data_IF_171644822802
#
_entry.id   IF_171644822802
#
_cell.length_a   1.000
_cell.length_b   1.000
_cell.length_c   1.000
_cell.angle_alpha   90.00
_cell.angle_beta   90.00
_cell.angle_gamma   90.00
#
_symmetry.space_group_name_H-M   'P 1'
#
loop_
_entity.id
_entity.type
_entity.pdbx_description
1 polymer ?
#
# COMPACT_ATOMS: atom_id res chain seq x y z
N UNK A 1 -17.83 -12.67 11.43
CA UNK A 1 -18.08 -11.06 11.77
C UNK A 1 -18.19 -10.29 10.25
N UNK A 2 -19.79 -10.06 9.94
CA UNK A 2 -19.78 -9.07 8.99
C UNK A 2 -18.96 -8.32 9.35
N UNK A 3 -18.18 -7.22 8.40
CA UNK A 3 -17.83 -5.92 8.31
C UNK A 3 -18.69 -5.46 8.13
N UNK A 4 -19.17 -4.43 9.48
CA UNK A 4 -20.36 -3.64 8.41
C UNK A 4 -19.41 -2.27 7.95
N UNK A 5 -20.16 -2.65 6.62
CA UNK A 5 -19.73 -1.07 5.57
C UNK A 5 -19.49 0.41 6.40
N UNK A 6 -18.64 0.92 6.17
CA UNK A 6 -18.79 1.95 6.77
C UNK A 6 -20.02 2.67 6.40
N UNK A 7 -20.85 3.45 7.52
CA UNK A 7 -22.03 4.13 7.68
C UNK A 7 -22.03 4.83 6.32
N UNK A 8 -20.92 5.89 6.47
CA UNK A 8 -20.43 6.91 5.69
C UNK A 8 -20.27 6.40 4.07
N UNK A 9 -19.63 5.29 3.84
CA UNK A 9 -19.55 4.36 2.22
C UNK A 9 -21.13 3.82 1.98
N UNK A 10 -21.65 3.93 2.58
CA UNK A 10 -23.73 3.60 2.67
C UNK A 10 -24.20 4.74 2.24
N UNK A 11 -24.30 6.13 3.09
CA UNK A 11 -24.76 6.92 2.78
C UNK A 11 -24.17 7.42 1.25
N UNK A 12 -22.62 8.04 1.28
CA UNK A 12 -22.17 8.26 -0.23
C UNK A 12 -22.71 7.33 -1.54
N UNK A 13 -22.78 5.65 -0.98
CA UNK A 13 -23.74 5.20 -1.86
C UNK A 13 -24.93 5.72 -2.58
N UNK A 14 -25.66 6.03 -0.97
CA UNK A 14 -27.35 6.54 -1.25
C UNK A 14 -27.50 7.79 -1.83
N UNK A 15 -26.48 8.62 -1.60
CA UNK A 15 -26.85 9.89 -2.02
C UNK A 15 -25.69 9.97 -3.59
N UNK A 16 -25.00 8.91 -3.91
CA UNK A 16 -25.25 9.08 -5.34
C UNK A 16 -25.68 8.21 -6.08
N UNK A 17 -27.00 7.17 -5.62
CA UNK A 17 -27.68 6.31 -6.51
C UNK A 17 -29.42 7.72 -6.39
N UNK A 18 -29.59 8.71 -5.64
CA UNK A 18 -30.43 9.51 -5.63
C UNK A 18 -30.24 10.68 -6.59
N UNK A 19 -28.73 10.90 -6.69
CA UNK A 19 -28.62 11.84 -8.04
C UNK A 19 -28.41 13.18 -6.80
N UNK A 20 -28.19 13.18 -6.02
CA UNK A 20 -27.97 14.62 -4.51
C UNK A 20 -26.20 14.61 -4.79
N UNK A 21 -25.54 13.88 -4.96
CA UNK A 21 -23.83 14.37 -5.75
C UNK A 21 -23.75 14.14 -6.61
N UNK A 22 -22.89 14.76 -7.86
CA UNK A 22 -22.46 14.62 -9.49
C UNK A 22 -21.99 13.70 -9.14
N UNK A 23 -22.40 12.98 -10.75
CA UNK A 23 -22.31 11.23 -10.75
C UNK A 23 -20.99 11.36 -10.75
N UNK A 24 -20.00 10.20 -9.77
CA UNK A 24 -18.95 10.26 -10.14
C UNK A 24 -18.71 9.73 -11.33
N UNK A 25 -17.15 9.66 -11.98
CA UNK A 25 -16.95 8.54 -12.87
C UNK A 25 -16.47 7.37 -12.64
N UNK A 26 -17.03 6.57 -11.40
CA UNK A 26 -16.74 5.25 -10.72
C UNK A 26 -18.14 4.54 -10.90
N UNK A 27 -17.92 3.37 -11.55
CA UNK A 27 -19.87 2.36 -11.47
C UNK A 27 -19.14 1.80 -10.12
N UNK A 28 -19.94 2.18 -9.26
CA UNK A 28 -20.30 1.72 -8.48
C UNK A 28 -20.69 0.42 -7.56
N UNK A 29 -21.57 -0.26 -8.28
CA UNK A 29 -22.40 -1.64 -8.57
C UNK A 29 -21.21 -2.61 -9.29
N UNK A 30 -20.22 -2.04 -9.77
CA UNK A 30 -19.76 -3.09 -10.46
C UNK A 30 -18.22 -3.00 -8.84
N UNK A 31 -18.08 -2.33 -8.32
CA UNK A 31 -17.06 -1.44 -7.55
C UNK A 31 -17.17 -2.78 -6.08
N UNK A 32 -18.51 -2.25 -6.26
CA UNK A 32 -19.14 -3.57 -4.58
C UNK A 32 -19.18 -4.92 -5.52
N UNK A 33 -19.32 -5.20 -6.33
CA UNK A 33 -19.50 -6.86 -6.84
C UNK A 33 -17.96 -7.10 -6.78
N UNK A 34 -16.72 -6.58 -7.22
CA UNK A 34 -15.23 -6.89 -7.49
C UNK A 34 -14.98 -7.05 -5.72
N UNK A 35 -15.45 -5.86 -5.05
CA UNK A 35 -14.93 -6.34 -3.54
C UNK A 35 -15.62 -7.44 -2.76
N UNK A 36 -16.77 -7.67 -3.55
CA UNK A 36 -17.14 -9.15 -2.76
C UNK A 36 -16.87 -10.11 -2.89
N UNK A 37 -16.31 -10.27 -4.18
CA UNK A 37 -15.70 -11.04 -4.97
C UNK A 37 -14.44 -11.23 -4.29
N UNK A 38 -13.85 -10.30 -3.42
CA UNK A 38 -12.64 -10.17 -2.63
C UNK A 38 -12.48 -10.98 -0.85
N UNK A 39 -14.24 -10.64 -0.67
CA UNK A 39 -14.40 -11.58 0.50
C UNK A 39 -13.94 -12.79 0.92
N UNK A 40 -14.36 -13.62 -0.06
CA UNK A 40 -14.59 -15.03 0.00
C UNK A 40 -13.01 -15.00 -0.03
N UNK A 41 -12.00 -14.69 -0.11
CA UNK A 41 -10.34 -15.15 0.31
C UNK A 41 -10.15 -14.16 1.41
N UNK A 42 -11.06 -13.79 2.03
CA UNK A 42 -10.62 -13.46 3.60
C UNK A 42 -9.99 -14.73 4.66
N UNK A 43 -9.09 -14.44 5.16
CA UNK A 43 -8.13 -15.58 6.15
C UNK A 43 -8.13 -14.92 7.51
N UNK A 44 -8.06 -15.88 8.25
CA UNK A 44 -7.69 -15.57 9.83
C UNK A 44 -5.99 -15.09 10.27
N UNK A 45 -5.66 -13.81 9.66
CA UNK A 45 -4.30 -13.18 10.10
C UNK A 45 -3.73 -12.76 11.53
N UNK A 46 -4.70 -13.38 12.71
CA UNK A 46 -4.98 -12.70 14.38
C UNK A 46 -3.16 -12.38 14.57
N UNK A 47 -2.48 -13.85 14.00
CA UNK A 47 -1.56 -14.04 15.04
C UNK A 47 -0.38 -13.49 14.28
N UNK A 48 -0.26 -12.95 13.29
CA UNK A 48 0.69 -12.47 11.80
C UNK A 48 0.55 -11.08 12.35
N UNK A 49 -0.53 -10.27 12.80
CA UNK A 49 -0.98 -9.37 12.85
C UNK A 49 -0.36 -8.94 14.42
N UNK A 50 -0.85 -9.96 15.19
CA UNK A 50 0.14 -9.67 16.37
C UNK A 50 1.85 -9.59 16.83
N UNK A 51 2.34 -10.51 15.49
CA UNK A 51 3.52 -10.65 16.00
C UNK A 51 4.05 -9.41 15.14
N UNK A 52 3.61 -8.94 14.00
CA UNK A 52 3.92 -7.72 13.45
C UNK A 52 3.74 -6.28 14.37
N UNK A 53 2.51 -6.02 15.15
CA UNK A 53 2.62 -5.32 16.32
C UNK A 53 3.47 -5.40 17.23
N UNK A 54 3.55 -6.48 17.68
CA UNK A 54 4.90 -6.40 18.84
C UNK A 54 6.43 -5.96 18.53
N UNK A 55 6.67 -5.95 17.05
CA UNK A 55 7.85 -5.19 16.17
C UNK A 55 7.61 -4.20 16.14
N UNK A 56 6.70 -3.50 15.52
CA UNK A 56 6.42 -2.28 14.68
C UNK A 56 5.68 -1.26 16.08
N UNK A 57 4.85 -1.73 16.89
CA UNK A 57 4.73 -1.23 17.77
C UNK A 57 5.56 0.28 18.50
N UNK A 58 4.89 1.57 18.08
CA UNK A 58 6.08 2.62 18.66
C UNK A 58 6.70 2.98 17.88
N UNK A 59 7.43 2.43 16.88
CA UNK A 59 8.68 2.86 15.95
C UNK A 59 8.48 3.64 14.70
N UNK A 60 9.30 3.99 14.43
CA UNK A 60 9.43 4.85 13.53
C UNK A 60 9.45 3.87 12.52
N UNK A 61 8.56 4.39 10.87
CA UNK A 61 9.04 3.22 9.85
C UNK A 61 9.30 4.19 8.74
N UNK A 62 9.87 3.67 7.75
CA UNK A 62 10.32 3.87 6.63
C UNK A 62 9.55 3.54 5.21
N UNK A 63 9.00 4.36 4.34
CA UNK A 63 8.38 2.96 3.21
C UNK A 63 8.85 3.66 2.39
N UNK A 64 9.58 2.87 1.25
CA UNK A 64 10.36 2.92 0.47
C UNK A 64 9.31 2.50 -0.72
N UNK A 65 8.65 3.64 -1.77
CA UNK A 65 7.90 2.89 -2.48
C UNK A 65 8.81 2.88 -4.29
N UNK A 66 8.51 2.32 -5.34
CA UNK A 66 9.21 1.93 -5.96
C UNK A 66 9.46 3.34 -6.95
N UNK A 67 8.53 4.68 -6.60
CA UNK A 67 8.70 5.92 -7.63
C UNK A 67 10.03 5.94 -8.27
N UNK A 68 10.25 6.87 -8.89
CA UNK A 68 11.49 6.75 -10.07
C UNK A 68 11.98 8.02 -8.91
N UNK A 69 11.64 8.63 -8.05
CA UNK A 69 12.42 10.07 -7.23
C UNK A 69 13.75 8.92 -6.15
N UNK A 70 12.98 8.00 -6.36
CA UNK A 70 14.37 6.96 -5.23
C UNK A 70 15.83 7.12 -5.69
N UNK A 71 16.05 7.08 -6.73
CA UNK A 71 17.25 7.29 -7.65
C UNK A 71 18.07 8.68 -6.97
N UNK A 72 17.26 9.79 -7.28
CA UNK A 72 17.62 10.88 -6.99
C UNK A 72 18.16 11.07 -5.72
N UNK A 73 17.54 10.29 -4.76
CA UNK A 73 17.06 10.35 -3.10
C UNK A 73 17.50 9.45 -2.55
N UNK A 74 18.50 9.11 -2.94
CA UNK A 74 19.13 7.63 -2.23
C UNK A 74 20.02 8.50 -0.80
N UNK A 75 20.52 9.40 -1.03
CA UNK A 75 21.30 9.67 -0.02
C UNK A 75 20.94 10.86 1.29
N UNK A 76 19.63 11.15 0.75
CA UNK A 76 18.61 11.62 1.77
C UNK A 76 17.77 10.78 2.66
N UNK A 77 17.70 9.22 1.94
CA UNK A 77 16.75 8.34 2.52
C UNK A 77 17.62 7.38 3.46
N UNK A 78 18.66 7.59 2.92
CA UNK A 78 19.88 6.92 3.95
C UNK A 78 20.76 8.00 5.29
N UNK A 79 20.15 8.73 4.92
CA UNK A 79 20.78 9.64 6.08
C UNK A 79 19.49 9.78 7.00
N UNK A 80 18.16 9.75 6.80
CA UNK A 80 17.12 9.45 7.53
C UNK A 80 17.27 8.52 7.81
N UNK A 81 17.43 7.19 7.46
CA UNK A 81 18.08 5.71 8.16
C UNK A 81 18.86 6.15 9.42
N UNK A 82 20.13 6.42 9.19
CA UNK A 82 20.77 6.93 9.96
C UNK A 82 20.27 7.73 11.11
N UNK A 83 20.15 8.69 11.06
CA UNK A 83 19.63 9.45 12.17
C UNK A 83 18.13 9.21 12.97
N UNK A 84 17.21 8.33 12.30
CA UNK A 84 16.12 8.18 13.12
C UNK A 84 16.16 6.62 13.50
N UNK A 85 16.96 5.81 12.73
CA UNK A 85 17.07 4.45 12.73
C UNK A 85 15.76 3.83 12.76
N UNK A 86 14.79 4.15 11.64
CA UNK A 86 13.65 3.26 11.28
C UNK A 86 13.65 2.03 11.43
N UNK A 87 12.14 1.04 11.23
CA UNK A 87 12.20 -0.14 10.27
C UNK A 87 11.88 0.90 9.29
N UNK A 88 12.77 0.05 7.82
CA UNK A 88 12.38 -0.01 7.11
C UNK A 88 11.62 -1.42 6.07
N UNK A 89 10.58 -0.55 5.36
CA UNK A 89 9.46 -1.54 4.62
C UNK A 89 9.41 -0.80 3.39
N UNK A 90 10.06 -1.79 2.54
CA UNK A 90 10.24 -1.47 0.93
C UNK A 90 9.15 -2.17 0.33
N UNK A 91 8.54 -1.34 -0.91
CA UNK A 91 7.03 -2.03 -1.53
C UNK A 91 7.46 -2.45 -2.78
N UNK A 92 7.36 -3.85 -3.06
CA UNK A 92 7.20 -4.79 -4.03
C UNK A 92 8.74 -5.01 -5.12
N UNK A 93 9.52 -4.49 -4.11
CA UNK A 93 11.09 -4.63 -4.56
C UNK A 93 12.39 -4.23 -3.29
N UNK A 94 13.51 -4.84 -4.00
CA UNK A 94 14.30 -4.03 -3.57
C UNK A 94 14.88 -3.11 -4.05
N UNK A 95 15.67 -1.76 -3.44
CA UNK A 95 16.22 -0.22 -4.02
C UNK A 95 17.90 -0.80 -3.69
N UNK A 96 18.64 -0.50 -4.80
CA UNK A 96 20.05 -0.11 -4.93
C UNK A 96 20.11 1.19 -3.82
N UNK A 97 21.15 0.62 -2.61
CA UNK A 97 21.39 1.65 -2.24
C UNK A 97 20.90 1.75 -0.81
N UNK A 98 19.86 0.75 -0.68
CA UNK A 98 18.68 0.82 0.32
C UNK A 98 18.61 0.04 1.12
N UNK A 99 19.01 -0.67 2.47
CA UNK A 99 19.22 -1.85 3.26
C UNK A 99 17.26 -1.65 3.91
N UNK A 100 16.95 -2.96 3.40
CA UNK A 100 15.47 -2.99 3.99
C UNK A 100 15.18 -4.07 5.05
N UNK A 101 14.39 -3.80 6.36
CA UNK A 101 14.25 -4.26 7.20
C UNK A 101 13.16 -5.82 6.73
N UNK A 102 11.75 -5.35 6.02
CA UNK A 102 10.76 -6.08 5.47
C UNK A 102 10.63 -5.37 3.93
N UNK A 103 10.11 -6.62 3.17
CA UNK A 103 9.78 -6.27 1.78
C UNK A 103 8.08 -6.42 2.51
N UNK A 104 7.10 -5.32 1.39
CA UNK A 104 5.77 -5.92 1.29
C UNK A 104 5.29 -5.90 0.45
N UNK A 105 4.54 -6.99 -0.07
CA UNK A 105 4.32 -7.12 -1.67
C UNK A 105 2.78 -7.71 -1.61
N UNK A 106 1.93 -7.04 -2.29
CA UNK A 106 0.41 -7.39 -2.20
C UNK A 106 0.21 -7.81 -4.08
N UNK A 107 1.34 -7.69 -4.74
CA UNK A 107 0.88 -8.21 -6.25
C UNK A 107 1.65 -9.38 -6.47
N UNK A 108 0.87 -10.08 -7.05
CA UNK A 108 1.07 -11.66 -7.24
C UNK A 108 2.06 -11.84 -8.54
N UNK A 109 2.03 -10.87 -9.50
CA UNK A 109 2.90 -10.84 -10.79
C UNK A 109 3.78 -10.53 -10.05
N UNK A 110 4.23 -9.28 -9.67
CA UNK A 110 5.45 -8.50 -8.53
C UNK A 110 6.37 -10.00 -8.16
N UNK A 111 5.36 -10.69 -6.97
CA UNK A 111 6.03 -11.40 -5.97
C UNK A 111 6.21 -12.77 -7.18
N UNK A 112 5.67 -13.03 -8.39
CA UNK A 112 6.69 -14.14 -9.41
C UNK A 112 8.42 -13.76 -9.98
N UNK A 113 8.02 -12.20 -10.23
CA UNK A 113 8.92 -11.65 -10.52
C UNK A 113 10.12 -12.12 -9.43
N UNK A 114 9.85 -11.46 -8.22
CA UNK A 114 10.67 -11.54 -6.97
C UNK A 114 11.13 -12.61 -6.57
N UNK A 115 10.24 -13.44 -6.63
CA UNK A 115 10.66 -15.37 -6.47
C UNK A 115 12.07 -15.54 -7.19
N UNK A 116 11.30 -15.15 -8.58
CA UNK A 116 12.61 -15.85 -9.34
C UNK A 116 14.34 -15.24 -9.59
N UNK A 117 14.11 -14.18 -8.57
CA UNK A 117 15.66 -13.43 -8.64
C UNK A 117 16.45 -14.08 -7.00
N UNK A 118 17.55 -14.87 -7.57
CA UNK A 118 18.17 -15.55 -6.43
C UNK A 118 18.57 -14.76 -4.91
N UNK A 119 18.83 -13.44 -5.37
CA UNK A 119 19.10 -12.43 -4.50
C UNK A 119 18.69 -11.94 -3.48
N UNK A 120 17.35 -12.53 -3.72
CA UNK A 120 16.28 -11.73 -2.71
C UNK A 120 16.15 -12.96 -1.64
N UNK A 121 16.36 -14.02 -1.60
CA UNK A 121 15.90 -15.22 -0.89
C UNK A 121 16.16 -15.47 0.89
N UNK A 122 16.05 -14.22 1.02
CA UNK A 122 16.82 -13.63 2.64
C UNK A 122 16.09 -12.91 3.16
N UNK A 123 15.08 -12.08 2.74
CA UNK A 123 13.87 -11.16 3.10
C UNK A 123 13.39 -11.44 4.22
N UNK A 124 13.12 -10.60 5.11
CA UNK A 124 11.67 -11.15 5.46
C UNK A 124 10.65 -10.57 4.51
N UNK A 125 9.55 -11.04 4.52
CA UNK A 125 8.51 -10.72 3.47
C UNK A 125 7.57 -10.63 4.12
N UNK A 126 6.70 -9.48 3.76
CA UNK A 126 5.05 -9.33 4.55
C UNK A 126 4.11 -9.75 3.06
N UNK A 127 3.82 -10.35 2.85
CA UNK A 127 2.67 -10.85 1.55
C UNK A 127 1.44 -10.62 2.58
N UNK A 128 0.43 -10.18 1.52
CA UNK A 128 -0.97 -10.33 1.19
C UNK A 128 -1.65 -11.81 0.95
N UNK A 129 -2.57 -12.26 1.06
CA UNK A 129 -3.15 -13.52 1.17
C UNK A 129 -3.45 -13.97 -0.34
N UNK A 130 -3.60 -13.38 -1.22
CA UNK A 130 -3.84 -13.21 -2.22
C UNK A 130 -2.57 -13.80 -3.09
N UNK A 131 -1.87 -13.99 -2.78
CA UNK A 131 -0.21 -14.51 -3.11
C UNK A 131 -0.26 -16.24 -2.66
N UNK A 132 -0.30 -16.56 -3.66
CA UNK A 132 -0.30 -18.14 -3.33
C UNK A 132 0.54 -18.77 -2.40
N UNK A 133 0.43 -19.66 -1.41
CA UNK A 133 0.63 -19.81 -0.30
C UNK A 133 2.35 -20.93 -1.36
N UNK A 134 3.18 -20.99 -0.63
CA UNK A 134 4.20 -21.85 -0.71
C UNK A 134 4.47 -22.84 0.52
N UNK A 135 4.90 -24.14 -0.13
CA UNK A 135 5.54 -25.41 0.99
C UNK A 135 6.49 -24.49 1.97
N UNK A 136 6.13 -25.06 3.40
CA UNK A 136 7.36 -24.03 4.33
C UNK A 136 7.44 -22.80 4.12
N UNK A 137 6.40 -21.79 4.40
CA UNK A 137 5.56 -20.36 3.98
C UNK A 137 6.30 -20.24 5.19
N UNK A 138 7.30 -18.97 5.20
CA UNK A 138 8.10 -18.47 6.36
C UNK A 138 7.57 -16.36 6.17
N UNK A 139 7.04 -17.13 5.71
CA UNK A 139 6.42 -15.52 5.15
C UNK A 139 5.48 -14.74 6.11
N UNK A 140 5.33 -13.69 6.76
CA UNK A 140 4.07 -13.15 7.39
C UNK A 140 2.83 -12.56 6.09
N UNK A 141 2.23 -13.49 6.40
CA UNK A 141 0.76 -13.53 5.80
C UNK A 141 -0.27 -12.81 6.40
N UNK A 142 -0.59 -11.92 5.69
CA UNK A 142 -2.05 -11.02 6.18
C UNK A 142 -2.64 -10.85 5.06
N UNK A 143 -4.30 -10.86 5.61
CA UNK A 143 -5.38 -11.18 4.93
C UNK A 143 -5.93 -9.08 3.85
N UNK A 144 -5.12 -9.81 2.81
CA UNK A 144 -5.89 -9.08 1.39
C UNK A 144 -6.75 -8.37 1.46
N UNK A 145 -7.73 -8.54 1.66
CA UNK A 145 -9.59 -8.00 2.37
C UNK A 145 -9.62 -7.26 3.02
N UNK A 146 -8.28 -7.40 4.62
CA UNK A 146 -8.22 -6.47 5.93
C UNK A 146 -8.09 -5.14 5.10
N UNK A 147 -7.17 -4.78 4.08
CA UNK A 147 -6.14 -4.21 3.76
C UNK A 147 -7.09 -3.25 2.64
N UNK A 148 -8.32 -3.97 2.26
CA UNK A 148 -8.98 -3.28 1.30
C UNK A 148 -9.87 -2.43 2.05
N UNK A 149 -10.06 -1.22 0.54
CA UNK A 149 -11.45 -0.67 1.23
C UNK A 149 -11.77 -0.36 -0.44
N UNK A 150 -13.55 -0.68 -0.38
CA UNK A 150 -14.45 -0.29 -1.60
C UNK A 150 -13.99 1.31 -1.75
N UNK A 151 -14.64 1.15 -3.01
CA UNK A 151 -15.25 2.77 -3.61
C UNK A 151 -14.41 3.13 -4.39
N UNK A 152 -13.29 2.97 -4.73
CA UNK A 152 -12.04 2.85 -6.03
C UNK A 152 -12.04 1.94 -6.62
N UNK A 153 -11.34 2.30 -8.23
CA UNK A 153 -10.96 0.99 -9.42
C UNK A 153 -9.83 0.44 -8.68
N UNK A 154 -8.90 1.31 -8.38
CA UNK A 154 -7.54 0.82 -8.12
C UNK A 154 -7.62 0.50 -6.38
N UNK A 155 -8.66 -0.58 -5.74
CA UNK A 155 -8.72 -0.56 -4.44
C UNK A 155 -7.17 -1.26 -3.65
N UNK A 156 -6.64 -1.60 -4.72
CA UNK A 156 -5.19 -2.65 -4.08
C UNK A 156 -3.91 -1.56 -4.44
N UNK A 157 -3.96 -0.21 -4.21
CA UNK A 157 -2.50 0.58 -4.05
C UNK A 157 -1.37 0.38 -2.84
N UNK A 158 -0.64 -0.71 -3.37
CA UNK A 158 0.29 -1.07 -2.27
C UNK A 158 0.78 -0.05 -0.84
N UNK A 159 0.95 0.74 -1.20
CA UNK A 159 1.47 2.09 -0.41
C UNK A 159 -0.07 1.77 0.72
N UNK A 160 -1.03 2.18 0.22
CA UNK A 160 -2.48 2.55 1.06
C UNK A 160 -2.80 1.58 1.87
N UNK A 161 -2.59 -0.17 1.39
CA UNK A 161 -2.57 -0.76 2.04
C UNK A 161 -1.34 -0.89 3.07
N UNK A 162 0.04 -0.75 2.73
CA UNK A 162 0.66 -0.97 4.13
C UNK A 162 0.41 0.07 4.74
N UNK A 163 -0.36 1.29 4.23
CA UNK A 163 -0.88 2.07 5.74
C UNK A 163 -1.66 1.90 6.34
N UNK A 164 -2.18 1.39 6.01
CA UNK A 164 -3.55 0.64 6.60
C UNK A 164 -3.09 -0.71 7.52
N UNK A 165 -1.98 -1.60 6.93
CA UNK A 165 -1.02 -2.69 7.96
C UNK A 165 -0.78 -1.52 9.39
N UNK A 166 0.12 -0.55 8.92
CA UNK A 166 0.63 -0.10 10.01
C UNK A 166 -0.14 0.74 10.93
N UNK A 167 -1.20 1.16 10.22
CA UNK A 167 -2.32 1.35 11.36
C UNK A 167 -3.03 0.67 12.50
N UNK A 168 -3.06 -0.68 12.14
CA UNK A 168 -3.41 -1.85 12.74
C UNK A 168 -2.01 -1.65 14.15
N UNK A 169 -1.07 -1.53 13.57
CA UNK A 169 0.16 -1.61 14.45
C UNK A 169 0.39 -0.41 15.37
N UNK A 170 -0.11 0.77 15.30
CA UNK A 170 0.24 1.81 15.81
C UNK A 170 1.62 2.37 16.11
N UNK A 171 1.85 2.16 14.71
CA UNK A 171 3.18 2.59 14.68
C UNK A 171 3.63 4.64 15.27
N UNK A 172 4.44 5.10 16.10
CA UNK A 172 5.08 6.08 16.04
C UNK A 172 5.19 7.79 14.98
N UNK A 173 5.90 7.10 13.68
CA UNK A 173 5.79 8.02 13.24
C UNK A 173 5.81 7.02 11.45
N UNK A 174 5.35 7.30 10.52
CA UNK A 174 5.60 7.11 8.99
C UNK A 174 6.34 8.01 8.01
N UNK A 175 7.74 8.03 7.58
CA UNK A 175 8.09 8.26 6.49
C UNK A 175 8.21 7.57 5.18
N UNK A 176 7.75 8.38 4.38
CA UNK A 176 7.14 7.91 2.49
C UNK A 176 8.29 8.50 2.07
N UNK A 177 8.92 7.58 1.21
CA UNK A 177 10.08 7.67 0.26
C UNK A 177 9.57 6.66 -0.87
N UNK A 178 9.73 7.52 -2.38
CA UNK A 178 9.06 7.19 -3.71
C UNK A 178 8.07 7.07 -4.17
N UNK A 179 6.89 7.64 -3.46
CA UNK A 179 5.65 7.86 -3.31
C UNK A 179 5.34 9.29 -4.30
N UNK A 180 5.54 8.88 -5.58
CA UNK A 180 5.87 9.71 -6.29
C UNK A 180 4.25 10.06 -7.16
N UNK A 181 3.32 9.58 -7.27
CA UNK A 181 2.01 9.38 -8.23
C UNK A 181 2.78 9.20 -9.74
N UNK A 182 1.84 9.35 -10.52
CA UNK A 182 1.99 8.97 -11.77
C UNK A 182 1.84 10.08 -12.93
N UNK A 183 3.08 10.00 -13.68
CA UNK A 183 2.97 11.21 -15.19
C UNK A 183 3.31 10.05 -16.14
N UNK A 184 2.79 10.68 -17.49
CA UNK A 184 3.32 10.68 -18.78
C UNK A 184 5.00 10.12 -18.90
N UNK A 185 5.31 8.80 -18.64
CA UNK A 185 7.17 8.69 -18.85
C UNK A 185 7.19 7.42 -18.32
N UNK A 186 8.69 7.84 -17.47
CA UNK A 186 9.12 6.30 -16.45
C UNK A 186 8.80 6.50 -14.70
N UNK A 187 7.96 6.06 -14.61
CA UNK A 187 7.17 6.27 -12.89
C UNK A 187 7.56 5.44 -11.87
N UNK A 188 8.62 4.51 -12.47
CA UNK A 188 9.36 3.71 -11.45
C UNK A 188 11.14 3.50 -11.62
N UNK A 189 11.82 3.47 -10.21
CA UNK A 189 13.26 3.62 -10.33
C UNK A 189 13.65 2.30 -10.87
N UNK A 190 12.85 1.56 -11.87
CA UNK A 190 13.42 0.17 -12.27
C UNK A 190 12.63 -0.01 -13.61
N UNK A 191 12.62 -0.34 -14.72
CA UNK A 191 12.37 -0.96 -15.51
C UNK A 191 11.12 -2.34 -15.25
N UNK A 192 12.21 -3.25 -14.64
CA UNK A 192 11.47 -4.72 -13.64
C UNK A 192 10.22 -3.68 -13.12
N UNK A 193 10.19 -2.70 -12.37
CA UNK A 193 8.85 -2.37 -11.36
C UNK A 193 7.86 -2.06 -12.34
N UNK A 194 8.31 -1.37 -14.06
CA UNK A 194 7.51 -0.71 -14.65
C UNK A 194 6.00 -1.87 -15.15
N UNK A 195 4.70 -1.60 -15.32
CA UNK A 195 3.88 -1.96 -15.93
C UNK A 195 4.35 -2.14 -17.49
N UNK A 196 3.89 -2.35 -18.33
CA UNK A 196 3.93 -2.36 -19.67
C UNK A 196 2.59 -1.39 -20.04
N UNK A 197 2.36 -0.12 -19.93
CA UNK A 197 1.72 0.78 -20.25
C UNK A 197 0.41 0.97 -19.27
N UNK A 198 0.75 2.06 -18.79
CA UNK A 198 -0.72 2.64 -17.79
C UNK A 198 -1.47 3.15 -19.12
N UNK A 199 -2.52 2.40 -19.51
CA UNK A 199 -3.63 2.82 -20.18
C UNK A 199 -4.09 3.64 -19.91
N UNK A 200 -4.32 4.30 -18.78
CA UNK A 200 -4.92 5.21 -18.09
C UNK A 200 -3.92 6.96 -17.69
N UNK A 201 -5.27 7.92 -17.67
CA UNK A 201 -4.54 8.85 -17.49
C UNK A 201 -3.72 9.15 -16.11
N UNK A 202 -2.57 9.61 -16.48
CA UNK A 202 -2.19 9.74 -15.12
C UNK A 202 -2.61 10.84 -13.94
N UNK A 203 -3.38 11.80 -14.69
CA UNK A 203 -4.18 12.86 -13.56
C UNK A 203 -5.35 12.15 -13.11
N UNK A 204 -6.18 11.64 -14.15
CA UNK A 204 -6.87 10.53 -13.33
C UNK A 204 -6.69 10.07 -12.28
N UNK A 205 -5.71 8.77 -12.58
CA UNK A 205 -5.29 8.16 -11.71
C UNK A 205 -4.56 8.52 -10.45
N UNK A 206 -4.22 9.75 -10.39
CA UNK A 206 -3.33 10.46 -9.24
C UNK A 206 -4.47 10.79 -8.15
N UNK A 207 -5.63 11.55 -9.07
CA UNK A 207 -6.49 11.97 -8.54
C UNK A 207 -7.47 11.00 -7.18
N UNK A 208 -7.76 9.77 -8.16
CA UNK A 208 -8.38 8.50 -7.47
C UNK A 208 -7.54 8.03 -5.86
N UNK A 209 -5.70 7.98 -6.13
CA UNK A 209 -4.95 7.78 -5.33
C UNK A 209 -5.17 8.67 -4.50
N UNK A 210 -5.53 9.99 -4.38
CA UNK A 210 -5.35 10.95 -3.66
C UNK A 210 -6.57 11.08 -2.92
N UNK A 211 -7.52 10.63 -3.27
CA UNK A 211 -9.04 10.58 -2.80
C UNK A 211 -8.84 9.32 -1.89
N UNK A 212 -8.35 8.27 -1.66
CA UNK A 212 -7.77 6.85 -1.27
C UNK A 212 -6.93 7.63 -0.10
N UNK A 213 -6.33 8.24 -0.19
CA UNK A 213 -5.28 8.83 1.00
C UNK A 213 -6.15 10.10 1.98
N UNK A 214 -6.34 10.63 1.17
CA UNK A 214 -7.63 11.57 2.04
C UNK A 214 -8.69 10.98 3.31
N UNK A 215 -8.98 10.04 2.30
CA UNK A 215 -10.21 8.96 3.17
C UNK A 215 -8.91 7.99 4.25
N UNK A 216 -8.39 7.55 4.04
CA UNK A 216 -6.67 7.12 5.11
C UNK A 216 -6.66 8.08 5.80
N UNK A 217 -6.81 9.34 5.92
CA UNK A 217 -6.06 10.08 6.50
C UNK A 217 -6.99 10.51 7.83
N UNK A 218 -8.71 10.39 7.30
CA UNK A 218 -9.63 11.31 7.49
C UNK A 218 -10.36 9.53 8.53
N UNK A 219 -10.04 8.49 8.42
CA UNK A 219 -10.78 7.16 8.37
C UNK A 219 -9.39 6.15 9.70
N UNK A 220 -8.24 6.69 9.52
CA UNK A 220 -7.22 5.94 10.72
C UNK A 220 -7.56 6.08 11.49
N UNK A 221 -7.32 4.66 12.74
CA UNK A 221 -7.09 5.11 14.44
C UNK A 221 -5.90 5.61 14.53
N UNK A 222 -4.98 5.44 14.18
CA UNK A 222 -3.63 6.05 14.76
C UNK A 222 -3.55 7.85 14.66
N UNK A 223 -2.79 8.39 15.27
CA UNK A 223 -2.64 9.81 15.45
C UNK A 223 -1.14 10.11 14.99
N UNK A 224 -0.43 8.75 14.28
CA UNK A 224 1.14 8.51 13.97
C UNK A 224 1.18 10.15 12.90
N UNK A 225 2.14 10.62 13.42
CA UNK A 225 2.74 11.77 11.76
C UNK A 225 3.27 11.27 10.72
N UNK A 226 2.80 11.28 9.22
CA UNK A 226 2.88 10.59 8.28
C UNK A 226 3.80 11.55 7.50
N UNK A 227 5.06 11.84 6.52
CA UNK A 227 6.00 12.72 6.18
C UNK A 227 6.09 12.26 4.90
N UNK A 228 6.10 13.05 4.00
CA UNK A 228 6.50 13.01 2.66
C UNK A 228 7.84 13.14 2.56
N UNK A 229 8.91 12.17 2.46
CA UNK A 229 10.63 12.16 2.36
C UNK A 229 10.83 12.61 1.05
N UNK A 230 10.64 12.37 0.12
CA UNK A 230 10.72 12.39 -1.31
C UNK A 230 9.51 13.47 -2.41
N UNK A 231 9.93 13.94 -2.93
CA UNK A 231 8.80 14.69 -3.66
C UNK A 231 8.01 14.09 -4.36
N UNK A 232 6.54 14.13 -4.40
CA UNK A 232 5.16 13.75 -4.64
C UNK A 232 4.12 14.32 -5.51
N UNK A 233 3.32 13.90 -6.15
CA UNK A 233 2.28 14.37 -6.42
C UNK A 233 0.92 14.77 -5.20
N UNK A 234 1.31 14.01 -4.21
CA UNK A 234 0.22 13.71 -3.18
C UNK A 234 0.52 14.90 -2.34
N UNK A 235 -0.68 15.19 -1.66
CA UNK A 235 -0.48 15.83 -0.26
C UNK A 235 -0.98 15.10 0.55
N UNK A 236 -0.54 15.37 2.12
CA UNK A 236 -0.90 14.51 3.48
C UNK A 236 -0.98 15.55 4.50
#
# INVERSE_FOLDING_TARGET
RQRQMCIRDSIRYILNKIGAIPRKRYDYDLLEKTYMEYLSADIDDTQTIEALRKTLHNRNVLIVAPGSSIAMYTDIINQEIDEKNPIVISVNGLFSGIVADYVYMNNAKRYTVWKNNKTNAYQNLIVTSNIEKENNDHRQIVSFVRLLKCGWTHVDNSVLMLLRLLDLMDVKSIDLAGFDGYSYGNNYVSKEMAYANIDEDPAELNLEIQEMLDDFMKTRNSGCAITLLTPSRFHI
#
